data_IF_725856000200
#
_entry.id   IF_725856000200
#
_cell.length_a   1.000
_cell.length_b   1.000
_cell.length_c   1.000
_cell.angle_alpha   90.00
_cell.angle_beta   90.00
_cell.angle_gamma   90.00
#
_symmetry.space_group_name_H-M   'P 1'
#
loop_
_entity.id
_entity.type
_entity.pdbx_description
1 polymer ?
#
# COMPACT_ATOMS: atom_id res chain seq x y z
N UNK A 1 -18.42 4.20 -3.34
CA UNK A 1 -19.58 4.31 -2.46
C UNK A 1 -18.81 4.63 -1.02
N UNK A 2 -19.28 5.69 -0.29
CA UNK A 2 -18.82 5.61 1.78
C UNK A 2 -19.75 4.42 2.63
N UNK A 3 -18.89 4.78 3.84
CA UNK A 3 -19.42 4.32 5.12
C UNK A 3 -19.72 2.70 5.36
N UNK A 4 -20.57 1.88 4.82
CA UNK A 4 -20.91 0.63 5.02
C UNK A 4 -19.98 -0.12 4.08
N UNK A 5 -20.07 0.16 2.71
CA UNK A 5 -19.64 -0.33 1.62
C UNK A 5 -17.71 -0.33 1.89
N UNK A 6 -17.53 0.61 2.29
CA UNK A 6 -15.86 1.12 2.84
C UNK A 6 -15.51 0.10 3.55
N UNK A 7 -16.42 0.06 5.22
CA UNK A 7 -16.04 -1.42 6.49
C UNK A 7 -16.11 -2.52 5.94
N UNK A 8 -16.79 -2.91 4.69
CA UNK A 8 -17.12 -4.46 3.96
C UNK A 8 -16.21 -4.79 3.11
N UNK A 9 -14.80 -3.71 2.80
CA UNK A 9 -13.66 -3.83 2.67
C UNK A 9 -12.51 -4.36 3.78
N UNK A 10 -12.51 -4.14 4.96
CA UNK A 10 -11.62 -3.72 6.02
C UNK A 10 -10.75 -5.71 6.00
N UNK A 11 -12.09 -6.71 5.84
CA UNK A 11 -11.49 -7.77 5.94
C UNK A 11 -10.93 -8.26 4.52
N UNK A 12 -10.76 -7.69 3.52
CA UNK A 12 -10.13 -8.34 2.42
C UNK A 12 -8.91 -7.62 2.36
N UNK A 13 -8.75 -5.92 3.13
CA UNK A 13 -7.90 -5.35 3.45
C UNK A 13 -7.09 -5.95 4.28
N UNK A 14 -7.40 -6.23 5.06
CA UNK A 14 -6.36 -7.13 5.91
C UNK A 14 -5.75 -8.24 5.49
N UNK A 15 -6.69 -9.34 4.96
CA UNK A 15 -6.32 -10.45 4.51
C UNK A 15 -5.53 -10.21 3.09
N UNK A 16 -5.08 -9.32 2.59
CA UNK A 16 -3.96 -8.43 1.48
C UNK A 16 -2.51 -8.09 2.28
N UNK A 17 -2.96 -7.47 3.23
CA UNK A 17 -1.49 -7.08 4.19
C UNK A 17 -1.01 -7.81 4.87
N UNK A 18 -1.59 -9.52 4.57
CA UNK A 18 -1.10 -10.30 5.94
C UNK A 18 -0.34 -11.31 4.84
N UNK A 19 -0.95 -11.40 3.21
CA UNK A 19 -0.46 -11.97 2.37
C UNK A 19 0.62 -11.04 1.66
N UNK A 20 0.59 -10.12 2.02
CA UNK A 20 1.64 -9.59 1.02
C UNK A 20 1.14 -9.36 -0.18
N UNK A 21 -0.30 -9.13 -0.74
CA UNK A 21 -0.43 -9.27 -1.93
C UNK A 21 -0.76 -7.21 -1.82
N UNK A 22 -0.33 -7.11 -3.26
CA UNK A 22 -0.56 -5.62 -3.82
C UNK A 22 -2.03 -5.34 -3.94
N UNK A 23 -2.79 -4.63 -3.60
CA UNK A 23 -4.07 -4.06 -3.74
C UNK A 23 -4.49 -2.36 -3.60
N UNK A 24 -5.13 -2.37 -4.32
CA UNK A 24 -5.43 -0.71 -4.12
C UNK A 24 -6.99 -0.62 -4.05
N UNK A 25 -7.38 0.06 -2.79
CA UNK A 25 -8.48 -0.52 -2.05
C UNK A 25 -9.41 1.68 -2.91
N UNK A 26 -10.37 1.62 -3.29
CA UNK A 26 -11.18 3.13 -3.10
C UNK A 26 -12.22 2.67 -2.60
N UNK A 27 -12.73 3.89 -1.62
CA UNK A 27 -13.60 4.18 -1.35
C UNK A 27 -14.59 5.44 -1.44
N UNK A 28 -15.71 5.91 -1.21
CA UNK A 28 -15.96 6.82 -2.05
C UNK A 28 -16.31 7.76 -0.11
N UNK A 29 -16.49 8.80 0.06
CA UNK A 29 -16.94 9.73 1.27
C UNK A 29 -17.70 10.64 1.38
N UNK A 30 -18.31 11.25 1.86
CA UNK A 30 -19.14 12.55 2.03
C UNK A 30 -18.90 13.55 1.58
N UNK A 31 -19.13 14.50 1.23
CA UNK A 31 -19.03 15.99 0.56
C UNK A 31 -17.86 16.46 1.71
N UNK A 32 -16.70 17.11 1.37
CA UNK A 32 -15.91 17.77 1.87
C UNK A 32 -16.56 18.91 3.58
N UNK A 33 -17.55 19.69 2.73
CA UNK A 33 -18.12 20.56 4.20
C UNK A 33 -18.69 19.76 5.14
N UNK A 34 -18.79 17.99 4.69
CA UNK A 34 -19.37 17.90 6.19
C UNK A 34 -18.89 16.53 6.56
N UNK A 35 -17.95 16.53 6.67
CA UNK A 35 -16.49 15.76 7.04
C UNK A 35 -16.35 16.36 8.83
N UNK A 36 -16.51 14.92 9.24
CA UNK A 36 -16.28 15.55 10.54
C UNK A 36 -17.92 16.08 11.58
N UNK A 37 -18.87 16.03 10.49
CA UNK A 37 -20.24 15.92 11.09
C UNK A 37 -21.06 15.25 11.31
N UNK A 38 -20.90 14.14 11.50
CA UNK A 38 -21.66 13.17 11.91
C UNK A 38 -23.01 13.22 10.34
N UNK A 39 -22.37 13.06 9.18
CA UNK A 39 -23.21 13.17 8.27
C UNK A 39 -23.60 11.46 7.68
N UNK A 40 -24.53 11.38 7.38
CA UNK A 40 -25.37 10.04 6.94
C UNK A 40 -24.27 8.97 6.23
N UNK A 41 -24.32 8.05 6.67
CA UNK A 41 -22.57 7.42 5.97
C UNK A 41 -21.75 7.80 6.04
N UNK A 42 -21.02 8.99 6.98
CA UNK A 42 -19.44 9.37 7.02
C UNK A 42 -18.88 8.31 7.60
N UNK A 43 -17.88 7.63 7.63
CA UNK A 43 -16.97 6.52 7.92
C UNK A 43 -15.76 6.97 8.20
N UNK A 44 -14.98 7.41 8.87
CA UNK A 44 -13.20 7.38 8.84
C UNK A 44 -12.80 5.61 8.68
N UNK A 45 -12.73 5.56 7.27
CA UNK A 45 -12.53 4.67 6.76
C UNK A 45 -10.54 4.62 6.81
N UNK A 46 -10.15 5.90 6.77
CA UNK A 46 -9.04 6.02 6.94
C UNK A 46 -8.42 5.54 8.00
N UNK A 47 -9.15 5.94 8.88
CA UNK A 47 -8.56 5.60 10.89
C UNK A 47 -8.59 3.69 11.02
N UNK A 48 -9.73 3.24 10.25
CA UNK A 48 -9.95 1.62 10.69
C UNK A 48 -8.75 0.67 9.63
N UNK A 49 -8.35 1.67 8.93
CA UNK A 49 -7.59 1.04 8.09
C UNK A 49 -6.06 1.20 8.21
N UNK A 50 -5.81 2.46 8.99
CA UNK A 50 -4.32 2.51 8.84
C UNK A 50 -3.56 1.56 9.68
N UNK A 51 -4.15 0.58 10.45
CA UNK A 51 -2.95 -0.56 10.89
C UNK A 51 -3.21 -1.56 9.90
N UNK A 52 -3.50 -1.49 8.71
CA UNK A 52 -3.89 -2.91 7.80
C UNK A 52 -3.68 -2.46 6.28
N UNK A 53 -3.07 -1.03 6.51
CA UNK A 53 -2.29 -0.60 4.90
C UNK A 53 -1.32 -0.30 4.96
N UNK A 54 -0.31 -0.09 3.91
CA UNK A 54 0.78 0.56 3.71
C UNK A 54 0.61 2.15 3.59
N UNK A 55 -0.36 2.43 3.42
CA UNK A 55 -0.37 4.04 3.20
C UNK A 55 -2.09 4.63 2.67
N UNK A 56 -2.79 5.22 3.64
CA UNK A 56 -4.72 6.12 3.17
C UNK A 56 -4.11 7.26 2.46
N UNK A 57 -4.72 7.50 1.48
CA UNK A 57 -5.31 8.35 0.88
C UNK A 57 -6.34 9.41 1.38
N UNK A 58 -6.38 10.48 1.73
CA UNK A 58 -7.98 11.23 1.60
C UNK A 58 -7.97 12.25 0.78
N UNK A 59 -8.22 11.98 -0.77
CA UNK A 59 -8.27 13.08 -1.57
C UNK A 59 -9.24 14.26 -1.43
N UNK A 60 -8.79 15.66 -1.03
CA UNK A 60 -9.55 16.51 -0.90
C UNK A 60 -9.58 17.39 -1.86
N UNK A 61 -8.21 17.01 -3.27
CA UNK A 61 -8.32 17.97 -4.21
C UNK A 61 -8.05 17.46 -5.44
N UNK A 62 -9.32 17.80 -6.31
CA UNK A 62 -9.10 16.89 -7.71
C UNK A 62 -7.97 17.02 -8.67
N UNK A 63 -7.37 17.82 -8.74
CA UNK A 63 -5.99 17.39 -9.42
C UNK A 63 -4.85 16.94 -8.91
N UNK A 64 -5.02 16.61 -7.64
CA UNK A 64 -3.86 15.60 -6.82
C UNK A 64 -4.49 14.12 -6.82
N UNK A 65 -5.50 14.05 -7.41
CA UNK A 65 -6.08 12.33 -7.78
C UNK A 65 -5.37 11.72 -8.90
N UNK A 66 -5.04 12.14 -10.13
CA UNK A 66 -3.80 11.36 -11.26
C UNK A 66 -2.93 11.04 -9.81
N UNK A 67 -2.08 11.83 -9.32
CA UNK A 67 -0.78 11.56 -9.03
C UNK A 67 -0.57 10.80 -7.45
N UNK A 68 -2.06 10.89 -6.95
CA UNK A 68 -2.51 10.07 -6.01
C UNK A 68 -2.51 8.70 -6.41
N UNK A 69 -3.22 8.34 -7.36
CA UNK A 69 -3.39 7.08 -8.13
C UNK A 69 -2.37 6.47 -8.32
N UNK A 70 -1.30 7.31 -9.47
CA UNK A 70 0.06 6.25 -9.64
C UNK A 70 1.11 6.24 -8.26
N UNK A 71 0.79 6.92 -7.63
CA UNK A 71 1.29 6.73 -5.74
C UNK A 71 1.42 5.16 -5.44
N UNK A 72 -0.30 5.42 -5.40
CA UNK A 72 -0.68 4.19 -4.94
C UNK A 72 -0.79 2.90 -5.36
N UNK A 73 -0.49 3.07 -6.52
CA UNK A 73 -0.06 1.63 -7.17
C UNK A 73 1.20 1.58 -7.06
N UNK A 74 2.14 2.51 -7.20
CA UNK A 74 3.39 2.41 -6.62
C UNK A 74 4.03 1.90 -5.38
N UNK A 75 3.55 2.22 -4.52
CA UNK A 75 3.54 1.62 -2.58
C UNK A 75 2.88 0.40 -3.13
N UNK A 76 1.74 0.57 -3.19
CA UNK A 76 1.20 -0.98 -3.37
C UNK A 76 2.21 -2.08 -3.84
N UNK A 77 2.66 -1.71 -4.48
CA UNK A 77 3.73 -2.97 -5.36
C UNK A 77 4.91 -3.31 -4.71
N UNK A 78 5.60 -1.73 -4.54
CA UNK A 78 6.97 -2.07 -4.29
C UNK A 78 7.14 -2.66 -2.37
N UNK A 79 8.88 -2.86 -2.16
CA UNK A 79 9.36 -3.29 -1.49
C UNK A 79 8.42 -4.48 -0.63
N UNK A 80 7.67 -4.95 0.44
CA UNK A 80 6.89 -5.26 0.57
C UNK A 80 5.74 -5.11 0.44
N UNK A 81 4.99 -5.75 -0.90
CA UNK A 81 3.75 -5.49 -1.60
C UNK A 81 2.64 -5.04 -0.51
N UNK A 82 1.46 -4.92 -0.52
CA UNK A 82 0.71 -4.39 0.27
C UNK A 82 -0.74 -3.80 -0.10
N UNK A 83 -1.66 -3.47 0.59
CA UNK A 83 -2.71 -2.83 -0.06
C UNK A 83 -2.79 -0.99 0.64
N UNK A 84 -3.03 -0.24 -0.54
CA UNK A 84 -3.13 0.97 -0.18
C UNK A 84 -4.68 1.38 -0.31
N UNK A 85 -4.95 2.29 0.51
CA UNK A 85 -6.41 3.00 0.41
C UNK A 85 -6.38 4.32 0.21
N UNK A 86 -7.49 4.74 -1.37
CA UNK A 86 -7.79 5.97 -1.61
C UNK A 86 -9.14 6.18 -1.07
N UNK A 87 -9.43 7.22 -0.56
CA UNK A 87 -10.36 7.69 0.02
C UNK A 87 -10.71 9.37 -0.93
N UNK A 88 -11.86 9.29 -1.15
CA UNK A 88 -12.15 10.71 -2.48
C UNK A 88 -13.98 11.13 -2.29
N UNK A 89 -13.76 12.44 -1.14
CA UNK A 89 -15.21 12.80 -1.03
C UNK A 89 -16.10 12.92 -2.57
N UNK A 90 -17.51 12.89 -2.27
CA UNK A 90 -18.28 12.99 -3.25
C UNK A 90 -18.19 13.95 -4.11
N UNK A 91 -17.60 15.34 -3.37
CA UNK A 91 -17.55 16.40 -4.12
C UNK A 91 -16.53 16.44 -5.05
N UNK A 92 -15.11 16.00 -4.72
CA UNK A 92 -14.27 15.72 -5.39
C UNK A 92 -14.22 14.95 -6.67
N UNK A 93 -14.79 14.16 -6.46
CA UNK A 93 -15.63 13.17 -7.82
C UNK A 93 -16.27 13.82 -8.67
N UNK A 94 -17.03 14.83 -8.66
CA UNK A 94 -17.97 15.45 -9.61
C UNK A 94 -16.86 16.89 -10.02
N UNK A 95 -16.11 17.03 -9.02
CA UNK A 95 -15.02 18.48 -10.02
C UNK A 95 -14.56 17.88 -10.97
N UNK A 96 -14.22 19.04 -12.01
CA UNK A 96 -13.39 19.08 -13.26
C UNK A 96 -12.06 19.34 -13.00
N UNK A 97 -11.34 19.16 -13.70
CA UNK A 97 -10.11 19.52 -13.89
C UNK A 97 -9.04 19.13 -14.91
N UNK A 98 -8.07 19.55 -14.97
CA UNK A 98 -7.06 19.04 -16.05
C UNK A 98 -6.58 17.71 -16.45
N UNK A 99 -6.27 16.97 -16.71
CA UNK A 99 -6.15 15.61 -16.62
C UNK A 99 -4.12 15.56 -16.86
N UNK A 100 -3.68 15.78 -15.63
CA UNK A 100 -1.75 16.00 -15.64
C UNK A 100 -1.38 14.48 -15.32
N UNK A 101 -0.82 13.65 -15.92
CA UNK A 101 -0.20 12.51 -15.13
C UNK A 101 1.32 12.61 -15.03
N UNK A 102 1.75 12.63 -13.92
CA UNK A 102 3.06 12.88 -13.00
C UNK A 102 3.73 12.22 -13.99
N UNK A 103 4.82 12.31 -14.42
CA UNK A 103 5.78 11.70 -15.00
C UNK A 103 7.03 10.75 -13.94
N UNK A 104 7.32 11.41 -13.19
CA UNK A 104 8.29 11.36 -11.76
C UNK A 104 6.95 11.04 -10.74
N UNK A 105 7.68 10.33 -9.75
CA UNK A 105 6.70 9.93 -8.39
C UNK A 105 7.93 10.68 -7.32
N UNK A 106 7.72 11.81 -6.38
CA UNK A 106 7.77 12.11 -5.61
C UNK A 106 7.25 11.78 -3.99
N UNK A 107 7.93 10.84 -3.63
CA UNK A 107 7.49 9.69 -2.54
C UNK A 107 8.09 10.39 -1.58
N UNK A 108 8.20 11.59 -0.74
CA UNK A 108 9.32 11.73 0.72
C UNK A 108 9.37 10.87 1.71
N UNK A 109 10.42 10.33 1.94
CA UNK A 109 10.37 9.02 3.08
C UNK A 109 10.15 7.63 2.54
N UNK A 110 9.47 7.95 1.72
CA UNK A 110 9.22 6.18 0.78
C UNK A 110 10.98 5.74 -0.15
N UNK A 111 11.49 4.77 0.61
CA UNK A 111 12.67 4.85 -0.12
C UNK A 111 12.58 3.05 0.05
N UNK A 112 12.41 2.43 -1.36
CA UNK A 112 12.88 0.90 -1.61
C UNK A 112 14.47 0.51 -1.44
N UNK A 113 14.25 -0.13 -0.53
CA UNK A 113 15.66 -0.97 -0.46
C UNK A 113 15.89 -2.39 -1.07
N UNK A 114 16.65 -1.83 -2.46
CA UNK A 114 16.73 -2.80 -3.57
C UNK A 114 18.38 -3.40 -3.44
N UNK A 115 19.09 -3.65 -2.63
CA UNK A 115 19.99 -4.61 -2.64
C UNK A 115 20.65 -4.42 -0.88
N UNK A 116 21.01 -6.02 -0.70
CA UNK A 116 21.25 -6.71 0.94
C UNK A 116 22.67 -5.77 0.85
N UNK A 117 22.79 -5.51 2.40
CA UNK A 117 24.14 -4.81 2.48
C UNK A 117 25.40 -6.06 3.21
N UNK A 118 26.30 -5.61 1.61
CA UNK A 118 27.42 -6.96 1.27
C UNK A 118 27.86 -7.59 2.63
N UNK A 119 28.74 -6.82 3.63
CA UNK A 119 28.54 -7.32 4.98
C UNK A 119 27.97 -8.33 5.98
N UNK A 120 26.86 -8.11 6.12
CA UNK A 120 25.62 -8.68 6.20
C UNK A 120 25.29 -9.93 6.08
N UNK A 121 25.90 -9.78 4.71
CA UNK A 121 25.25 -11.17 3.54
C UNK A 121 26.64 -12.08 3.85
N UNK A 122 28.35 -11.57 3.82
CA UNK A 122 29.23 -12.26 3.99
C UNK A 122 28.74 -13.03 5.70
N UNK A 123 28.56 -12.59 6.61
CA UNK A 123 28.26 -12.88 7.47
C UNK A 123 27.21 -13.73 7.52
N UNK A 124 26.25 -13.85 6.89
CA UNK A 124 24.75 -15.00 7.29
C UNK A 124 25.71 -16.14 6.12
N UNK A 125 26.48 -15.99 5.16
CA UNK A 125 26.60 -17.18 4.42
C UNK A 125 27.89 -17.60 5.21
N UNK A 126 28.59 -17.13 6.16
CA UNK A 126 29.70 -17.93 7.43
C UNK A 126 29.34 -18.69 8.35
N UNK A 127 28.04 -17.83 8.79
CA UNK A 127 27.35 -18.59 9.91
C UNK A 127 27.08 -19.69 9.15
N UNK A 128 26.61 -19.98 7.70
CA UNK A 128 25.18 -21.11 7.58
C UNK A 128 26.57 -22.27 6.80
N UNK A 129 28.00 -21.44 6.33
CA UNK A 129 28.97 -22.48 6.13
C UNK A 129 29.79 -22.92 7.46
N UNK A 130 29.60 -22.80 8.62
CA UNK A 130 30.03 -23.45 9.97
C UNK A 130 29.05 -23.72 10.53
N UNK A 131 27.96 -24.31 9.78
CA UNK A 131 26.70 -25.15 10.76
C UNK A 131 26.76 -26.54 10.36
N UNK A 132 26.68 -27.28 11.02
CA UNK A 132 27.18 -28.64 11.02
C UNK A 132 25.56 -29.22 10.33
N UNK A 133 24.43 -28.78 10.59
CA UNK A 133 22.99 -29.07 10.17
C UNK A 133 21.84 -28.23 10.00
N UNK A 134 22.53 -27.24 9.10
CA UNK A 134 21.24 -25.82 8.81
C UNK A 134 20.35 -26.58 8.07
N UNK A 135 18.81 -25.85 8.36
CA UNK A 135 17.51 -25.67 7.97
C UNK A 135 17.53 -24.69 7.67
N UNK A 136 17.12 -24.66 6.66
CA UNK A 136 16.05 -22.78 5.66
C UNK A 136 14.77 -22.87 5.43
N UNK A 137 13.94 -22.23 6.17
CA UNK A 137 12.97 -21.83 6.34
C UNK A 137 12.35 -20.55 5.00
N UNK A 138 12.27 -21.38 4.01
CA UNK A 138 11.83 -20.64 2.38
C UNK A 138 10.40 -19.84 2.73
N UNK A 139 10.16 -18.60 2.73
CA UNK A 139 9.17 -18.43 2.54
C UNK A 139 8.90 -17.54 1.14
N UNK A 140 7.52 -17.29 1.18
CA UNK A 140 6.82 -16.48 -0.52
C UNK A 140 7.40 -15.11 -0.72
N UNK A 141 8.31 -14.65 0.17
CA UNK A 141 9.39 -13.61 -0.57
C UNK A 141 10.32 -14.15 -1.49
N UNK A 142 10.39 -15.38 -1.58
CA UNK A 142 11.37 -15.61 -2.84
C UNK A 142 10.52 -15.61 -4.51
N UNK A 143 9.46 -15.89 -3.81
CA UNK A 143 8.55 -15.68 -5.27
C UNK A 143 8.40 -14.54 -5.57
N UNK A 144 7.72 -13.64 -4.52
CA UNK A 144 7.59 -12.10 -4.78
C UNK A 144 8.40 -11.16 -5.38
N UNK A 145 9.88 -11.69 -5.07
CA UNK A 145 10.92 -11.29 -5.22
C UNK A 145 11.62 -11.90 -6.84
N UNK A 146 10.40 -12.53 -7.35
CA UNK A 146 11.33 -13.42 -8.35
C UNK A 146 12.63 -13.81 -8.36
N UNK A 147 13.31 -14.69 -6.96
CA UNK A 147 14.65 -15.56 -7.01
C UNK A 147 14.51 -16.79 -6.74
N UNK A 148 13.66 -17.40 -7.51
CA UNK A 148 13.11 -19.12 -7.23
C UNK A 148 13.96 -19.63 -7.83
N UNK A 149 14.96 -18.94 -9.26
CA UNK A 149 16.05 -19.91 -10.12
C UNK A 149 17.52 -19.51 -8.51
N UNK A 150 17.52 -18.75 -8.55
CA UNK A 150 18.77 -18.11 -7.23
C UNK A 150 18.94 -19.21 -6.23
N UNK A 151 17.51 -19.19 -5.78
CA UNK A 151 17.21 -20.12 -4.50
C UNK A 151 17.63 -21.84 -5.16
N UNK A 152 16.95 -22.06 -5.76
CA UNK A 152 17.43 -23.72 -5.99
C UNK A 152 18.67 -24.24 -6.18
#
# INVERSE_FOLDING_TARGET
TSGPGATNLVTGIANAYMDSAPLVAITGQVARPVIGKDAFQETDITGITIPITKHNYLVTDVAELAKTVKEAFHIAQTGRPGPVLIDIPRDVQQEQTDFVYPDKLDLPGYRVVSRGHPAQIKKAAKLINEAEQPVIIAGRGIIISQAYDEFK
#
